data_IF_622206195868
#
_entry.id   IF_622206195868
#
_cell.length_a   1.000
_cell.length_b   1.000
_cell.length_c   1.000
_cell.angle_alpha   90.00
_cell.angle_beta   90.00
_cell.angle_gamma   90.00
#
_symmetry.space_group_name_H-M   'P 1'
#
loop_
_entity.id
_entity.type
_entity.pdbx_description
1 polymer ?
#
# COMPACT_ATOMS: atom_id res chain seq x y z
N UNK A 1 5.20 16.98 7.83
CA UNK A 1 5.99 16.55 9.39
C UNK A 1 6.13 15.28 9.59
N UNK A 2 7.56 14.85 10.30
CA UNK A 2 7.72 13.43 10.64
C UNK A 2 6.45 12.48 11.74
N UNK A 3 5.79 12.96 12.44
CA UNK A 3 4.85 12.37 12.44
C UNK A 3 3.53 11.80 11.96
N UNK A 4 3.84 12.29 10.78
CA UNK A 4 2.78 11.65 9.33
C UNK A 4 3.87 10.95 8.64
N UNK A 5 4.68 10.93 8.44
CA UNK A 5 5.80 9.42 8.30
C UNK A 5 5.66 8.52 8.90
N UNK A 6 5.75 8.36 9.86
CA UNK A 6 5.87 7.53 11.57
C UNK A 6 4.04 6.58 11.15
N UNK A 7 3.25 7.63 10.91
CA UNK A 7 1.72 6.82 11.17
C UNK A 7 1.44 6.05 9.39
N UNK A 8 2.04 7.08 8.61
CA UNK A 8 1.95 6.27 7.18
C UNK A 8 3.15 5.03 6.97
N UNK A 9 3.52 4.63 7.74
CA UNK A 9 4.92 3.70 8.08
C UNK A 9 3.67 2.42 9.01
N UNK A 10 3.40 2.59 10.04
CA UNK A 10 2.38 2.05 10.84
C UNK A 10 1.31 1.36 10.38
N UNK A 11 0.69 2.40 9.71
CA UNK A 11 -0.88 1.87 8.59
C UNK A 11 0.24 0.91 7.14
N UNK A 12 1.04 1.20 6.73
CA UNK A 12 1.84 0.32 5.94
C UNK A 12 2.78 -1.10 6.10
N UNK A 13 2.35 -1.50 7.72
CA UNK A 13 2.74 -2.50 8.25
C UNK A 13 1.01 -3.04 8.52
N UNK A 14 0.12 -2.73 8.30
CA UNK A 14 -1.41 -3.05 8.03
C UNK A 14 -2.15 -2.25 9.54
N UNK A 15 -1.28 -1.89 10.54
CA UNK A 15 -2.36 -1.39 11.41
C UNK A 15 -1.89 -0.04 12.35
N UNK A 16 -2.22 0.30 12.71
CA UNK A 16 -2.08 2.08 13.64
C UNK A 16 -2.20 1.26 15.29
N UNK A 17 -1.06 1.45 15.94
CA UNK A 17 -0.74 0.77 17.31
C UNK A 17 -1.38 2.29 18.36
N UNK A 18 -2.27 1.67 19.27
CA UNK A 18 -3.12 2.24 20.29
C UNK A 18 -2.02 1.95 21.78
N UNK A 19 -0.55 2.90 21.76
CA UNK A 19 0.19 2.75 23.01
C UNK A 19 -0.23 2.55 24.41
N UNK A 20 -1.28 2.93 24.49
CA UNK A 20 -2.23 3.45 25.77
C UNK A 20 -2.70 1.63 25.60
N UNK A 21 -3.63 1.27 25.45
CA UNK A 21 -4.31 0.15 24.96
C UNK A 21 -3.80 -0.69 24.82
N UNK A 22 -2.35 -0.58 24.14
CA UNK A 22 -1.72 -2.54 23.34
C UNK A 22 -2.80 -2.79 22.36
N UNK A 23 -3.20 -1.96 21.28
CA UNK A 23 -4.51 -2.43 20.56
C UNK A 23 -3.64 -1.81 19.67
N UNK A 24 -3.99 -2.86 18.37
CA UNK A 24 -4.12 -2.84 16.56
C UNK A 24 -5.13 -2.21 16.33
N UNK A 25 -5.48 -1.54 15.70
CA UNK A 25 -6.04 -0.91 15.20
C UNK A 25 -6.05 -0.41 13.42
N UNK A 26 -7.30 -0.84 12.84
CA UNK A 26 -7.18 -0.28 11.28
C UNK A 26 -7.40 0.94 11.41
N UNK A 27 -7.12 1.80 10.04
CA UNK A 27 -6.99 3.37 9.98
C UNK A 27 -8.75 3.85 10.29
N UNK A 28 -9.26 3.19 10.13
CA UNK A 28 -10.85 3.83 10.30
C UNK A 28 -11.02 3.33 11.49
N UNK A 29 -10.61 2.06 12.40
CA UNK A 29 -10.97 2.22 13.95
C UNK A 29 -10.28 3.30 14.43
N UNK A 30 -8.65 3.88 14.37
CA UNK A 30 -7.76 4.44 14.79
C UNK A 30 -8.68 5.99 14.55
N UNK A 31 -9.36 5.97 13.48
CA UNK A 31 -10.15 7.57 13.57
C UNK A 31 -10.87 7.70 14.20
N UNK A 32 -11.78 6.54 14.27
CA UNK A 32 -12.76 6.56 15.34
C UNK A 32 -13.13 6.67 16.69
N UNK A 33 -11.18 5.95 16.81
CA UNK A 33 -11.37 5.84 18.51
C UNK A 33 -10.38 7.53 18.46
N UNK A 34 -10.16 8.14 17.75
CA UNK A 34 -9.85 9.57 17.88
C UNK A 34 -8.11 9.57 18.11
N UNK A 35 -7.56 8.52 17.40
CA UNK A 35 -5.95 8.60 17.86
C UNK A 35 -5.67 8.94 16.37
N UNK A 36 -6.24 9.10 15.35
CA UNK A 36 -5.84 9.56 14.24
C UNK A 36 -6.57 10.82 13.87
N UNK A 37 -6.26 12.28 13.21
CA UNK A 37 -6.85 13.12 12.53
C UNK A 37 -7.53 12.71 11.67
N UNK A 38 -8.97 12.94 11.48
CA UNK A 38 -9.67 12.80 10.02
C UNK A 38 -8.90 13.57 9.10
N UNK A 39 -8.28 14.18 9.00
CA UNK A 39 -7.52 15.23 7.95
C UNK A 39 -6.29 14.38 7.36
N UNK A 40 -5.78 13.25 7.82
CA UNK A 40 -4.65 12.33 7.07
C UNK A 40 -5.46 10.51 7.00
N UNK A 41 -6.65 10.78 7.47
CA UNK A 41 -7.35 9.53 7.26
C UNK A 41 -7.36 9.05 5.71
N UNK A 42 -7.23 9.79 4.88
CA UNK A 42 -6.97 9.22 3.50
C UNK A 42 -6.06 8.79 2.72
N UNK A 43 -4.96 9.30 3.86
CA UNK A 43 -3.36 9.23 3.37
C UNK A 43 -3.16 7.57 4.19
N UNK A 44 -3.47 7.55 5.38
CA UNK A 44 -3.08 6.11 5.96
C UNK A 44 -4.04 5.15 5.78
N UNK A 45 -5.12 5.38 5.50
CA UNK A 45 -6.24 4.13 4.42
C UNK A 45 -5.30 3.83 3.21
N UNK A 46 -4.83 4.63 2.51
CA UNK A 46 -3.78 4.28 1.46
C UNK A 46 -2.79 3.69 1.90
N UNK A 47 -2.15 3.78 2.15
CA UNK A 47 -1.14 2.99 3.24
C UNK A 47 -1.54 1.66 3.83
N UNK A 48 -2.24 1.67 4.51
CA UNK A 48 -2.80 0.24 5.03
C UNK A 48 -3.55 -0.24 3.76
N UNK A 49 -3.87 -0.20 2.93
CA UNK A 49 -4.64 -0.68 1.51
C UNK A 49 -3.79 -1.39 0.36
N UNK A 50 -2.58 -0.75 0.58
CA UNK A 50 -1.63 -1.47 0.07
C UNK A 50 -0.46 -2.54 0.41
N UNK A 51 -1.37 -2.82 2.32
CA UNK A 51 -0.64 -4.29 2.72
C UNK A 51 -2.03 -5.45 2.91
N UNK A 52 -3.15 -4.92 2.99
CA UNK A 52 -4.43 -5.34 3.31
C UNK A 52 -5.27 -6.19 2.20
N UNK A 53 -5.04 -4.93 0.70
CA UNK A 53 -5.57 -5.51 -0.30
C UNK A 53 -6.91 -3.78 -0.13
N UNK A 54 -7.29 -3.62 -1.44
CA UNK A 54 -8.25 -3.01 -1.68
C UNK A 54 -9.50 -3.65 -1.86
N UNK A 55 -10.35 -2.62 -1.43
CA UNK A 55 -12.03 -3.38 -1.72
C UNK A 55 -12.54 -3.02 -3.26
N UNK A 56 -12.64 -4.08 -3.62
CA UNK A 56 -13.39 -3.46 -5.63
C UNK A 56 -14.92 -3.41 -5.01
N UNK A 57 -15.65 -2.19 -5.24
CA UNK A 57 -16.86 -1.28 -5.01
C UNK A 57 -17.74 -2.22 -5.55
N UNK A 58 -17.77 -3.25 -6.54
CA UNK A 58 -18.76 -3.83 -7.20
C UNK A 58 -19.01 -5.42 -7.03
N UNK A 59 -17.57 -6.09 -6.55
CA UNK A 59 -17.90 -7.41 -6.26
C UNK A 59 -17.40 -7.71 -4.83
N UNK A 60 -17.15 -6.80 -4.02
CA UNK A 60 -16.88 -6.47 -2.32
C UNK A 60 -16.06 -7.48 -2.26
N UNK A 61 -15.20 -7.90 -2.89
CA UNK A 61 -13.96 -8.53 -2.96
C UNK A 61 -12.54 -7.95 -2.63
N UNK A 62 -11.63 -8.84 -1.69
CA UNK A 62 -10.40 -8.05 -2.01
C UNK A 62 -9.73 -8.05 -3.22
N UNK A 63 -9.02 -6.96 -3.56
CA UNK A 63 -8.20 -7.05 -4.70
C UNK A 63 -6.91 -6.16 -4.82
N UNK A 64 -5.76 -6.64 -5.35
CA UNK A 64 -4.35 -6.51 -4.72
C UNK A 64 -4.37 -4.93 -5.24
N UNK A 65 -3.34 -4.25 -4.84
CA UNK A 65 -2.67 -2.65 -5.60
C UNK A 65 -2.55 -2.49 -6.97
N UNK A 66 -2.53 -3.74 -7.76
CA UNK A 66 -2.13 -3.34 -9.07
C UNK A 66 -3.89 -3.09 -9.35
N UNK A 67 -4.47 -4.55 -9.19
CA UNK A 67 -5.49 -4.67 -9.92
C UNK A 67 -6.20 -3.30 -9.74
N UNK A 68 -6.59 -2.47 -8.18
CA UNK A 68 -7.05 -1.39 -7.55
C UNK A 68 -6.40 -0.17 -8.54
N UNK A 69 -5.39 -0.05 -9.14
CA UNK A 69 -4.60 0.81 -10.01
C UNK A 69 -5.34 0.92 -11.39
N UNK A 70 -5.06 -0.64 -12.31
CA UNK A 70 -6.16 -1.05 -13.29
C UNK A 70 -7.31 -0.56 -13.68
N UNK A 71 -7.97 -0.81 -12.20
CA UNK A 71 -9.52 -0.22 -11.92
C UNK A 71 -9.67 1.53 -11.60
N UNK A 72 -8.42 2.32 -11.67
CA UNK A 72 -8.89 3.81 -11.23
C UNK A 72 -9.07 4.22 -10.21
N UNK A 73 -8.94 2.90 -9.32
CA UNK A 73 -9.58 2.90 -7.74
C UNK A 73 -8.27 3.78 -6.69
N UNK A 74 -7.26 4.01 -7.15
CA UNK A 74 -6.10 4.44 -7.14
C UNK A 74 -5.47 5.32 -8.01
N UNK A 75 -4.79 6.70 -7.68
CA UNK A 75 -3.60 7.23 -8.34
C UNK A 75 -2.21 6.34 -8.86
N UNK A 76 -2.63 6.46 -10.30
CA UNK A 76 -1.19 5.58 -10.88
C UNK A 76 -0.01 5.97 -10.25
N UNK A 77 0.43 7.30 -10.48
CA UNK A 77 1.56 7.74 -9.37
C UNK A 77 1.67 7.57 -7.87
N UNK A 78 0.40 7.49 -7.58
CA UNK A 78 1.06 6.20 -6.22
C UNK A 78 0.77 5.49 -6.14
N UNK A 79 0.20 4.33 -6.57
CA UNK A 79 0.38 3.02 -6.82
C UNK A 79 1.71 2.51 -7.45
N UNK A 80 2.04 2.83 -8.74
CA UNK A 80 4.07 2.93 -8.62
C UNK A 80 4.53 2.67 -7.47
N UNK A 81 4.93 4.14 -6.95
CA UNK A 81 5.34 4.42 -5.28
C UNK A 81 5.19 2.57 -4.02
N UNK A 82 4.21 3.11 -4.51
CA UNK A 82 3.53 1.44 -3.49
C UNK A 82 4.44 0.38 -4.11
N UNK A 83 3.81 0.21 -5.39
CA UNK A 83 4.55 -1.09 -6.01
C UNK A 83 6.10 -1.35 -6.00
N UNK A 84 6.31 -0.35 -6.17
CA UNK A 84 7.98 -0.40 -5.84
C UNK A 84 8.58 -0.78 -4.79
N UNK A 85 7.94 0.33 -3.63
CA UNK A 85 8.12 0.00 -1.60
C UNK A 85 8.13 -1.75 -1.66
N UNK A 86 6.57 -2.37 -2.44
CA UNK A 86 6.76 -4.07 -2.21
C UNK A 86 7.46 -4.92 -2.70
N UNK A 87 8.33 -4.49 -4.29
CA UNK A 87 9.00 -5.21 -4.82
C UNK A 87 10.44 -5.10 -4.08
N UNK A 88 10.60 -3.85 -3.45
CA UNK A 88 12.17 -3.58 -2.81
C UNK A 88 12.05 -4.49 -1.73
N UNK A 89 10.80 -4.40 -0.71
CA UNK A 89 10.68 -5.08 0.76
C UNK A 89 10.18 -6.64 0.17
N UNK A 90 10.71 -7.30 -0.83
CA UNK A 90 10.48 -8.89 -0.94
C UNK A 90 9.34 -9.29 -1.70
N UNK A 91 8.42 -8.43 -2.40
CA UNK A 91 8.06 -8.87 -3.24
C UNK A 91 6.26 -8.36 -2.91
N UNK A 92 5.64 -9.04 -4.72
CA UNK A 92 4.41 -8.11 -4.55
C UNK A 92 3.16 -8.87 -3.09
N UNK A 93 2.05 -8.10 -2.38
CA UNK A 93 1.34 -8.42 -1.49
C UNK A 93 0.11 -8.77 -2.16
N UNK A 94 0.37 -10.36 -1.91
CA UNK A 94 -1.60 -11.23 -2.26
C UNK A 94 -2.23 -10.55 -1.06
N UNK A 95 -3.17 -10.01 -1.29
CA UNK A 95 -4.11 -9.32 -0.39
C UNK A 95 -5.24 -10.54 0.33
N UNK A 96 -5.29 -11.83 -0.54
CA UNK A 96 -6.71 -12.75 0.11
C UNK A 96 -5.81 -13.81 0.69
N UNK A 97 -4.63 -14.05 0.65
CA UNK A 97 -3.49 -15.62 1.17
C UNK A 97 -2.34 -14.34 2.12
N UNK A 98 -2.54 -13.02 2.28
CA UNK A 98 -1.81 -12.26 3.02
C UNK A 98 -0.23 -12.25 3.28
N UNK A 99 0.31 -12.44 2.50
CA UNK A 99 1.55 -12.97 2.09
C UNK A 99 2.19 -12.40 1.05
N UNK A 100 3.82 -12.42 0.73
CA UNK A 100 4.48 -11.81 -0.30
C UNK A 100 4.46 -13.07 -1.39
N UNK A 101 4.38 -12.40 -2.46
CA UNK A 101 4.57 -13.15 -3.52
C UNK A 101 6.16 -12.88 -4.58
N UNK A 102 6.89 -13.54 -5.28
CA UNK A 102 7.80 -13.63 -5.86
C UNK A 102 6.98 -12.83 -7.22
N UNK A 103 7.19 -12.28 -8.09
CA UNK A 103 7.50 -11.54 -8.99
C UNK A 103 6.51 -12.25 -9.94
N UNK A 104 7.55 -13.66 -10.39
CA UNK A 104 7.28 -14.62 -11.39
C UNK A 104 5.73 -15.02 -11.20
N UNK A 105 5.40 -15.04 -9.51
CA UNK A 105 4.21 -15.53 -9.59
C UNK A 105 3.07 -14.58 -9.13
N UNK A 106 3.32 -13.29 -9.23
CA UNK A 106 2.50 -12.05 -9.39
C UNK A 106 2.22 -11.97 -10.46
N UNK A 107 2.54 -12.43 -11.60
CA UNK A 107 2.54 -12.40 -12.72
C UNK A 107 1.18 -13.13 -13.11
N UNK A 108 1.28 -14.62 -12.85
CA UNK A 108 0.43 -15.78 -13.14
C UNK A 108 -0.69 -15.16 -12.61
N UNK A 109 -0.36 -14.55 -11.47
CA UNK A 109 -2.46 -13.84 -10.23
C UNK A 109 -2.71 -12.79 -11.17
N UNK A 110 -2.00 -12.52 -12.09
CA UNK A 110 -2.70 -11.20 -12.40
C UNK A 110 -2.56 -10.06 -11.17
N UNK A 111 -1.50 -9.65 -10.33
CA UNK A 111 -1.45 -8.97 -9.44
C UNK A 111 -0.26 -8.10 -9.64
N UNK A 112 0.47 -8.31 -10.96
CA UNK A 112 1.54 -7.65 -11.57
C UNK A 112 1.65 -7.97 -12.73
N UNK A 113 2.68 -7.39 -13.60
CA UNK A 113 3.37 -7.54 -14.71
C UNK A 113 4.01 -6.84 -15.28
N UNK A 114 4.65 -7.38 -16.66
CA UNK A 114 6.17 -7.49 -16.92
C UNK A 114 6.62 -5.93 -17.23
N UNK A 115 5.25 -4.69 -17.89
CA UNK A 115 4.98 -3.45 -17.93
C UNK A 115 5.62 -2.98 -16.80
N UNK A 116 4.95 -2.77 -15.96
CA UNK A 116 5.11 -2.29 -14.44
C UNK A 116 6.55 -2.73 -14.17
N UNK A 117 6.63 -4.03 -14.04
CA UNK A 117 8.31 -4.41 -13.60
C UNK A 117 9.23 -3.17 -14.37
N UNK A 118 8.82 -3.05 -15.58
CA UNK A 118 9.85 -2.63 -16.82
C UNK A 118 10.21 -0.75 -15.94
N UNK A 119 9.13 -0.61 -15.93
CA UNK A 119 8.93 0.78 -15.63
C UNK A 119 9.29 1.55 -13.86
N UNK A 120 9.40 0.10 -13.25
CA UNK A 120 9.65 0.08 -12.02
C UNK A 120 11.41 -0.02 -11.84
N UNK A 121 12.03 -0.70 -13.00
CA UNK A 121 13.01 -1.22 -12.85
C UNK A 121 14.17 0.01 -13.79
N UNK A 122 13.00 1.01 -14.80
CA UNK A 122 13.78 1.76 -15.15
C UNK A 122 14.76 3.09 -13.78
N UNK A 123 15.83 3.65 -14.47
CA UNK A 123 16.29 4.45 -13.37
C UNK A 123 16.24 5.88 -14.07
N UNK A 124 15.52 5.95 -15.06
CA UNK A 124 15.25 7.22 -15.46
C UNK A 124 13.57 8.05 -15.25
N UNK A 125 12.87 7.11 -14.82
CA UNK A 125 11.36 7.15 -14.43
C UNK A 125 10.96 8.30 -13.35
N UNK A 126 10.86 9.34 -13.64
CA UNK A 126 10.31 10.49 -12.58
C UNK A 126 9.48 10.16 -11.78
N UNK A 127 8.89 8.41 -11.38
CA UNK A 127 8.04 8.38 -10.50
C UNK A 127 8.74 7.47 -9.32
N UNK A 128 10.01 7.76 -9.38
CA UNK A 128 10.78 7.34 -7.93
C UNK A 128 10.29 8.29 -6.52
N UNK A 129 9.45 8.33 -6.28
CA UNK A 129 9.35 9.44 -5.07
C UNK A 129 10.20 8.93 -4.14
N UNK A 130 11.32 8.49 -3.96
CA UNK A 130 12.18 8.03 -2.59
C UNK A 130 13.30 9.12 -2.75
N UNK A 131 13.42 10.05 -1.98
CA UNK A 131 14.95 10.38 -1.84
C UNK A 131 15.82 9.45 -1.27
N UNK A 132 16.99 9.71 -1.74
CA UNK A 132 18.13 8.94 -1.52
C UNK A 132 18.74 10.13 -0.26
N UNK A 133 19.17 10.22 0.53
CA UNK A 133 19.62 11.14 1.65
C UNK A 133 20.53 11.65 1.47
N UNK A 134 21.79 10.45 0.49
CA UNK A 134 22.92 10.95 1.12
C UNK A 134 23.61 11.84 0.01
#
# INVERSE_FOLDING_TARGET
GTALVLLEAQAASGFITDPLKNEKLSVDEAVSAGLVGSEIHEKLLSAERAVTGYTDPYTKGQISLFEAMNQGLILKSHGIRLLEAQVATGGIVDPVHSHRLPVEVAYKRGYFDQEMNRILSDPSDDTKGFFDPN
#
